data_IF_320091639840
#
_entry.id   IF_320091639840
#
_cell.length_a   1.000
_cell.length_b   1.000
_cell.length_c   1.000
_cell.angle_alpha   90.00
_cell.angle_beta   90.00
_cell.angle_gamma   90.00
#
_symmetry.space_group_name_H-M   'P 1'
#
loop_
_entity.id
_entity.type
_entity.pdbx_description
1 polymer ?
#
# COMPACT_ATOMS: atom_id res chain seq x y z
N UNK A 1 10.15 -4.16 2.97
CA UNK A 1 10.86 -4.79 4.10
C UNK A 1 11.85 -5.27 3.17
N UNK A 2 11.85 -5.70 1.82
CA UNK A 2 12.84 -6.12 1.13
C UNK A 2 13.75 -4.97 1.14
N UNK A 3 12.81 -4.18 0.15
CA UNK A 3 14.56 -3.19 0.16
C UNK A 3 15.10 -3.01 1.35
N UNK A 4 14.72 -2.71 2.66
CA UNK A 4 15.55 -2.68 4.36
C UNK A 4 16.79 -3.15 4.41
N UNK A 5 16.21 -4.83 3.55
CA UNK A 5 17.45 -5.98 3.90
C UNK A 5 18.36 -6.02 2.77
N UNK A 6 18.49 -5.49 1.50
CA UNK A 6 18.47 -5.57 0.38
C UNK A 6 18.25 -6.82 -0.92
N UNK A 7 17.68 -7.17 -0.05
CA UNK A 7 16.87 -8.33 -1.26
C UNK A 7 15.95 -7.54 -2.51
N UNK A 8 15.38 -6.54 -2.43
CA UNK A 8 14.92 -5.46 -3.83
C UNK A 8 15.45 -4.61 -3.32
N UNK A 9 16.83 -3.93 -3.90
CA UNK A 9 17.21 -2.88 -3.82
C UNK A 9 16.33 -1.83 -4.59
N UNK A 10 16.77 -0.46 -4.05
CA UNK A 10 15.65 0.97 -4.60
C UNK A 10 17.24 1.72 -5.38
N UNK A 11 16.55 2.23 -6.06
CA UNK A 11 17.84 3.49 -6.58
C UNK A 11 16.83 4.84 -5.99
N UNK A 12 17.14 5.97 -5.83
CA UNK A 12 18.31 6.02 -5.14
C UNK A 12 18.36 5.13 -3.88
N UNK A 13 19.68 5.00 -3.28
CA UNK A 13 19.52 4.05 -2.30
C UNK A 13 19.14 4.41 -0.66
N UNK A 14 19.40 6.17 -0.53
CA UNK A 14 18.76 6.49 0.45
C UNK A 14 17.73 7.41 0.46
N UNK A 15 16.74 6.53 1.28
CA UNK A 15 15.37 6.66 1.35
C UNK A 15 14.81 8.64 1.61
N UNK A 16 16.15 9.27 1.88
CA UNK A 16 16.11 10.92 2.11
C UNK A 16 16.23 11.31 0.77
N UNK A 17 16.63 10.51 -0.45
CA UNK A 17 16.88 11.21 -1.57
C UNK A 17 16.00 10.72 -2.71
N UNK A 18 15.23 9.64 -2.46
CA UNK A 18 13.99 9.52 -2.92
C UNK A 18 12.83 10.52 -3.15
N UNK A 19 13.00 11.05 -4.84
CA UNK A 19 11.72 11.31 -5.00
C UNK A 19 10.90 10.46 -5.98
N UNK A 20 9.68 10.27 -5.92
CA UNK A 20 8.75 9.30 -6.20
C UNK A 20 9.05 9.11 -7.96
N UNK A 21 9.09 10.13 -8.66
CA UNK A 21 9.66 10.30 -10.40
C UNK A 21 11.01 9.41 -10.42
N UNK A 22 11.78 9.25 -9.40
CA UNK A 22 13.48 9.05 -9.78
C UNK A 22 13.25 7.74 -9.02
N UNK A 23 12.04 7.15 -8.33
CA UNK A 23 12.45 5.76 -7.67
C UNK A 23 12.52 4.30 -8.82
N UNK A 24 13.50 3.47 -8.63
CA UNK A 24 13.40 2.80 -9.78
C UNK A 24 13.59 1.51 -8.48
N UNK A 25 12.38 0.47 -8.69
CA UNK A 25 12.64 -0.57 -7.66
C UNK A 25 12.09 -1.78 -8.67
N UNK A 26 12.37 -2.66 -8.45
CA UNK A 26 12.21 -4.31 -8.68
C UNK A 26 12.01 -5.08 -7.58
N UNK A 27 10.96 -5.21 -7.48
CA UNK A 27 9.85 -6.07 -6.38
C UNK A 27 9.33 -7.31 -6.40
N UNK A 28 10.23 -8.06 -7.08
CA UNK A 28 10.27 -9.52 -7.40
C UNK A 28 9.33 -10.22 -6.37
N UNK A 29 10.23 -9.96 -5.26
CA UNK A 29 9.62 -11.45 -4.09
C UNK A 29 8.90 -10.83 -3.36
N UNK A 30 8.15 -9.62 -3.28
CA UNK A 30 7.66 -8.83 -2.76
C UNK A 30 5.88 -8.57 -3.29
N UNK A 31 6.00 -8.22 -4.56
CA UNK A 31 4.79 -7.51 -5.37
C UNK A 31 4.67 -8.83 -6.72
N UNK A 32 5.33 -9.62 -6.74
CA UNK A 32 5.24 -11.00 -7.82
C UNK A 32 3.86 -11.33 -7.48
N UNK A 33 3.09 -11.94 -8.25
CA UNK A 33 1.77 -13.17 -7.92
C UNK A 33 2.28 -14.38 -7.16
N UNK A 34 3.21 -14.83 -7.44
CA UNK A 34 4.00 -15.79 -6.59
C UNK A 34 4.03 -15.20 -5.02
N UNK A 35 5.58 -14.16 -5.16
CA UNK A 35 5.02 -13.36 -4.08
C UNK A 35 4.22 -13.09 -2.76
N UNK A 36 3.17 -12.34 -3.39
CA UNK A 36 1.94 -12.72 -2.68
C UNK A 36 1.07 -13.63 -2.15
N UNK A 37 1.28 -14.66 -2.88
CA UNK A 37 0.70 -15.66 -2.71
C UNK A 37 1.47 -16.62 -1.60
N UNK A 38 2.66 -16.32 -1.31
CA UNK A 38 3.51 -16.51 -0.17
C UNK A 38 3.49 -16.03 1.01
N UNK A 39 3.49 -14.56 0.64
CA UNK A 39 3.34 -13.80 1.54
C UNK A 39 1.56 -13.59 2.61
N UNK A 40 0.43 -13.82 1.53
CA UNK A 40 -0.65 -14.56 1.79
C UNK A 40 -0.67 -15.36 3.00
N UNK A 41 0.30 -16.44 2.21
CA UNK A 41 0.28 -17.71 3.64
C UNK A 41 0.98 -17.57 4.60
N UNK A 42 2.04 -17.31 4.56
CA UNK A 42 2.69 -16.53 5.97
C UNK A 42 1.69 -15.57 7.03
N UNK A 43 1.30 -14.29 6.32
CA UNK A 43 0.52 -14.07 6.93
C UNK A 43 -0.65 -15.07 7.68
N UNK A 44 -1.37 -15.53 6.93
CA UNK A 44 -2.30 -16.62 7.35
C UNK A 44 -1.66 -17.51 8.29
N UNK A 45 -0.91 -18.04 8.52
CA UNK A 45 -0.07 -18.92 9.35
C UNK A 45 0.38 -18.43 10.55
N UNK A 46 1.35 -17.39 10.62
CA UNK A 46 1.24 -16.85 11.74
C UNK A 46 0.14 -16.44 12.43
N UNK A 47 -0.80 -15.58 11.60
CA UNK A 47 -2.78 -15.26 12.56
C UNK A 47 -2.73 -16.48 13.45
N UNK A 48 -3.10 -17.56 12.15
CA UNK A 48 -3.48 -18.54 12.60
C UNK A 48 -2.70 -19.22 14.10
N UNK A 49 -1.47 -19.36 13.89
CA UNK A 49 -0.78 -19.48 14.98
C UNK A 49 -0.41 -19.35 16.50
N UNK A 50 -0.65 -17.83 16.66
CA UNK A 50 -0.78 -17.13 17.34
C UNK A 50 -2.61 -16.77 18.30
N UNK A 51 -3.27 -16.33 17.03
CA UNK A 51 -4.92 -16.66 17.69
C UNK A 51 -5.75 -17.91 17.15
N UNK A 52 -4.96 -18.85 16.84
CA UNK A 52 -5.68 -20.35 16.39
C UNK A 52 -6.98 -19.92 15.63
N UNK A 53 -7.14 -18.46 15.51
CA UNK A 53 -8.91 -18.57 14.75
C UNK A 53 -8.59 -18.37 13.24
N UNK A 54 -9.27 -19.75 12.09
CA UNK A 54 -9.42 -19.47 10.87
C UNK A 54 -9.86 -18.58 9.98
N UNK A 55 -10.91 -17.99 10.96
CA UNK A 55 -11.98 -17.11 9.71
C UNK A 55 -10.65 -15.35 10.00
N UNK A 56 -10.34 -15.63 11.00
CA UNK A 56 -9.48 -14.06 11.18
C UNK A 56 -8.22 -13.97 9.97
N UNK A 57 -7.62 -15.34 10.34
CA UNK A 57 -6.37 -15.59 9.74
C UNK A 57 -6.56 -15.57 7.63
N UNK A 58 -7.89 -16.04 7.19
CA UNK A 58 -8.38 -15.99 5.91
C UNK A 58 -8.75 -14.42 5.72
N UNK A 59 -9.36 -13.80 6.34
CA UNK A 59 -9.40 -12.33 6.49
C UNK A 59 -8.11 -11.58 6.27
N UNK A 60 -7.21 -11.74 6.97
CA UNK A 60 -5.72 -11.10 6.69
C UNK A 60 -5.08 -12.03 6.05
N UNK A 61 -5.00 -12.96 5.21
CA UNK A 61 -4.65 -13.10 3.75
C UNK A 61 -5.46 -12.34 2.85
N UNK A 62 -6.60 -12.18 2.72
CA UNK A 62 -7.11 -11.61 1.51
C UNK A 62 -6.88 -10.40 1.67
N UNK A 63 -7.04 -9.52 2.83
CA UNK A 63 -6.15 -8.24 2.64
C UNK A 63 -4.89 -8.08 2.07
N UNK A 64 -3.79 -9.15 2.19
CA UNK A 64 -2.51 -9.03 1.54
C UNK A 64 -3.14 -8.86 -0.10
N UNK A 65 -3.73 -9.95 -0.44
CA UNK A 65 -4.18 -9.89 -1.80
C UNK A 65 -4.97 -8.68 -2.25
N UNK A 66 -5.89 -7.90 -1.51
CA UNK A 66 -6.46 -6.78 -2.06
C UNK A 66 -5.23 -5.56 -1.85
N UNK A 67 -4.75 -5.55 -1.10
CA UNK A 67 -3.42 -4.56 -1.16
C UNK A 67 -2.63 -4.83 -2.31
N UNK A 68 -2.51 -5.70 -2.95
CA UNK A 68 -1.97 -5.81 -3.90
C UNK A 68 -2.15 -5.77 -5.18
N UNK A 69 -3.70 -5.69 -5.29
CA UNK A 69 -4.72 -4.77 -6.24
C UNK A 69 -4.77 -3.81 -6.09
N UNK A 70 -4.55 -3.44 -5.13
CA UNK A 70 -4.45 -1.50 -5.00
C UNK A 70 -3.64 -1.81 -5.57
N UNK A 71 -2.19 -2.05 -5.55
CA UNK A 71 -0.92 -1.60 -5.82
C UNK A 71 -0.87 -1.36 -7.54
N UNK A 72 -1.87 -2.47 -8.04
CA UNK A 72 -1.73 -2.97 -9.31
C UNK A 72 -2.83 -1.59 -10.57
N UNK A 73 -3.54 -0.79 -9.47
CA UNK A 73 -4.53 0.00 -9.58
C UNK A 73 -3.53 1.54 -9.33
N UNK A 74 -2.97 1.99 -8.33
CA UNK A 74 -2.22 2.95 -8.00
C UNK A 74 -0.35 3.32 -8.17
N UNK A 75 -0.15 2.28 -8.04
CA UNK A 75 1.46 1.81 -7.66
C UNK A 75 2.23 1.52 -9.14
N UNK A 76 3.44 1.51 -9.11
CA UNK A 76 3.89 0.56 -10.01
C UNK A 76 3.57 -0.50 -10.57
N UNK A 77 3.73 -0.79 -12.19
CA UNK A 77 3.64 -2.16 -12.98
C UNK A 77 4.55 -3.26 -11.91
N UNK A 78 3.84 -4.25 -12.11
CA UNK A 78 4.59 -5.70 -11.11
C UNK A 78 4.57 -6.82 -11.88
N UNK A 79 5.21 -8.15 -12.27
CA UNK A 79 5.55 -8.95 -12.89
C UNK A 79 4.34 -9.67 -12.14
N UNK A 80 3.40 -10.25 -13.30
CA UNK A 80 1.96 -11.14 -13.20
C UNK A 80 2.39 -12.21 -12.24
N UNK A 81 3.55 -13.43 -12.12
CA UNK A 81 3.40 -14.39 -11.56
C UNK A 81 5.09 -14.52 -10.95
N UNK A 82 5.92 -14.51 -12.06
CA UNK A 82 7.51 -14.48 -11.62
C UNK A 82 8.41 -14.44 -12.14
N UNK A 83 9.30 -14.04 -12.35
CA UNK A 83 10.74 -13.13 -12.87
C UNK A 83 10.85 -13.66 -14.29
N UNK A 84 10.35 -12.52 -15.14
CA UNK A 84 10.61 -12.53 -16.60
C UNK A 84 9.01 -12.66 -17.42
N UNK A 85 8.00 -12.80 -16.25
CA UNK A 85 6.28 -12.69 -16.34
C UNK A 85 6.21 -11.04 -17.46
N UNK A 86 5.10 -11.29 -18.12
CA UNK A 86 4.76 -9.82 -18.42
C UNK A 86 4.32 -8.55 -17.16
N UNK A 87 4.79 -7.74 -17.14
CA UNK A 87 4.06 -6.83 -15.85
C UNK A 87 2.92 -6.68 -16.44
N UNK A 88 1.77 -6.26 -15.22
CA UNK A 88 0.29 -5.65 -14.97
C UNK A 88 0.35 -4.96 -14.07
N UNK A 89 -0.76 -3.66 -14.10
CA UNK A 89 -0.67 -3.04 -13.35
C UNK A 89 -0.88 -1.55 -14.26
N UNK A 90 -1.56 -0.25 -13.71
CA UNK A 90 -2.09 0.49 -14.48
C UNK A 90 -0.06 2.05 -14.73
N UNK A 91 0.45 1.44 -13.71
CA UNK A 91 2.03 1.97 -13.45
C UNK A 91 2.20 3.31 -13.81
N UNK A 92 0.83 4.09 -12.31
CA UNK A 92 0.57 5.61 -12.11
C UNK A 92 2.02 5.50 -11.62
N UNK A 93 2.38 5.44 -10.50
CA UNK A 93 3.63 5.76 -9.95
C UNK A 93 4.60 6.14 -10.98
N UNK A 94 4.70 5.39 -12.05
CA UNK A 94 5.97 6.05 -13.36
C UNK A 94 5.15 6.69 -14.37
N UNK A 95 4.25 7.00 -14.56
CA UNK A 95 3.08 7.84 -15.79
C UNK A 95 2.92 9.16 -15.00
N UNK A 96 2.21 8.95 -13.91
CA UNK A 96 0.95 10.07 -13.26
C UNK A 96 1.21 10.07 -11.94
N UNK A 97 2.39 10.46 -11.11
CA UNK A 97 2.49 10.10 -9.50
C UNK A 97 1.31 10.51 -8.86
N UNK A 98 1.44 12.16 -9.41
CA UNK A 98 0.22 12.60 -8.29
C UNK A 98 -1.18 11.97 -8.74
N UNK A 99 -1.72 11.51 -9.85
CA UNK A 99 -2.80 10.82 -10.31
C UNK A 99 -2.86 9.31 -9.05
N UNK A 100 -2.06 8.79 -9.08
CA UNK A 100 -1.41 7.63 -8.05
C UNK A 100 -1.73 8.18 -6.40
N UNK A 101 -1.58 9.20 -6.17
CA UNK A 101 -1.90 9.80 -4.67
C UNK A 101 -3.15 9.90 -4.42
N UNK A 102 -3.87 10.69 -5.72
CA UNK A 102 -5.41 11.28 -5.62
C UNK A 102 -6.12 10.25 -5.26
N UNK A 103 -6.12 8.48 -6.04
CA UNK A 103 -6.83 7.74 -6.54
C UNK A 103 -6.49 6.91 -4.98
N UNK A 104 -5.17 6.89 -4.40
CA UNK A 104 -5.06 6.12 -2.96
C UNK A 104 -5.82 6.75 -2.05
N UNK A 105 -5.60 8.14 -1.82
CA UNK A 105 -6.41 9.10 -0.91
C UNK A 105 -7.88 8.85 -0.94
N UNK A 106 -8.35 8.88 -2.41
CA UNK A 106 -9.99 8.95 -2.68
C UNK A 106 -10.00 7.14 -2.14
N UNK A 107 -9.76 5.84 -2.37
CA UNK A 107 -9.94 4.76 -1.41
C UNK A 107 -10.20 4.63 -0.22
N UNK A 108 -8.95 5.48 -0.07
CA UNK A 108 -9.09 5.67 1.73
C UNK A 108 -10.12 6.16 2.12
N UNK A 109 -10.35 7.74 1.68
CA UNK A 109 -11.69 8.00 1.88
C UNK A 109 -12.67 7.35 2.25
N UNK A 110 -12.70 6.58 1.18
CA UNK A 110 -14.32 5.36 0.85
C UNK A 110 -14.19 4.93 1.93
N UNK A 111 -13.04 4.05 2.48
CA UNK A 111 -12.85 3.03 3.18
C UNK A 111 -13.02 3.64 4.71
N UNK A 112 -12.55 4.52 4.63
CA UNK A 112 -13.14 5.64 6.53
C UNK A 112 -14.58 5.91 6.05
N UNK A 113 -15.45 6.37 4.73
CA UNK A 113 -16.47 6.56 4.86
C UNK A 113 -17.81 5.23 4.94
N UNK A 114 -17.02 3.93 4.13
CA UNK A 114 -17.39 2.77 4.99
C UNK A 114 -17.70 2.17 6.18
N UNK A 115 -16.78 2.35 6.72
CA UNK A 115 -16.30 2.24 8.14
C UNK A 115 -17.06 2.56 9.24
N UNK A 116 -17.26 4.01 8.98
CA UNK A 116 -18.31 5.03 9.96
C UNK A 116 -19.58 4.79 9.76
N UNK A 117 -19.82 4.82 8.07
CA UNK A 117 -20.99 3.83 8.06
C UNK A 117 -21.83 2.67 8.58
N UNK A 118 -20.44 2.07 8.47
CA UNK A 118 -20.97 0.34 9.15
C UNK A 118 -21.28 0.22 10.83
N UNK A 119 -20.08 1.00 11.25
CA UNK A 119 -20.34 1.03 12.97
C UNK A 119 -21.39 1.44 13.39
N UNK A 120 -21.91 3.07 12.42
CA UNK A 120 -23.09 3.35 12.90
C UNK A 120 -24.38 2.46 13.07
N UNK A 121 -23.76 1.56 11.61
CA UNK A 121 -25.42 1.26 11.23
C UNK A 121 -25.60 -0.19 12.40
N UNK A 122 -24.42 -0.47 12.92
CA UNK A 122 -24.45 -0.92 13.80
C UNK A 122 -24.25 -0.86 15.23
N UNK A 123 -25.30 0.07 15.26
CA UNK A 123 -25.16 0.63 16.50
C UNK A 123 -23.87 1.09 17.41
N UNK A 124 -22.97 1.68 17.25
CA UNK A 124 -21.52 1.52 17.52
C UNK A 124 -21.26 3.09 17.00
N UNK A 125 -21.88 4.04 17.09
CA UNK A 125 -21.35 5.34 16.49
C UNK A 125 -19.77 5.71 16.50
N UNK A 126 -19.00 5.93 15.74
CA UNK A 126 -17.61 6.41 15.61
C UNK A 126 -17.78 8.04 15.59
N UNK A 127 -17.05 8.88 17.29
CA UNK A 127 -16.97 9.56 17.42
C UNK A 127 -16.12 10.77 16.78
N UNK A 128 -16.90 11.52 16.56
CA UNK A 128 -16.84 12.46 15.34
C UNK A 128 -15.08 13.35 15.37
N UNK A 129 -14.47 13.21 16.40
CA UNK A 129 -12.76 13.55 16.75
C UNK A 129 -11.97 12.41 16.14
N UNK A 130 -12.52 11.08 16.33
CA UNK A 130 -11.70 9.81 15.71
C UNK A 130 -12.25 9.95 14.06
N UNK A 131 -13.30 10.66 13.84
CA UNK A 131 -13.25 10.28 12.22
C UNK A 131 -12.41 11.46 11.60
N UNK A 132 -12.64 12.67 12.55
CA UNK A 132 -11.65 13.06 11.49
C UNK A 132 -10.24 13.10 11.87
N UNK A 133 -9.42 12.08 12.31
CA UNK A 133 -8.40 11.69 12.70
C UNK A 133 -8.28 10.72 12.02
N UNK A 134 -9.01 9.87 11.16
CA UNK A 134 -9.05 8.96 10.94
C UNK A 134 -8.66 9.69 9.05
N UNK A 135 -9.81 10.41 8.52
CA UNK A 135 -9.64 10.94 7.48
C UNK A 135 -8.06 11.61 7.54
N UNK A 136 -7.39 12.41 8.45
CA UNK A 136 -6.54 13.73 8.40
C UNK A 136 -5.39 12.21 8.21
N UNK A 137 -5.46 11.26 8.79
CA UNK A 137 -3.81 9.78 8.60
C UNK A 137 -4.14 9.61 7.37
N UNK A 138 -5.18 9.31 7.27
CA UNK A 138 -5.44 8.55 5.11
C UNK A 138 -5.62 9.09 4.25
N UNK A 139 -6.00 10.46 4.31
CA UNK A 139 -6.70 10.95 2.90
C UNK A 139 -5.39 12.19 3.12
N UNK A 140 -4.99 12.88 4.50
CA UNK A 140 -4.49 14.16 4.67
C UNK A 140 -3.22 13.55 4.65
N UNK A 141 -2.46 12.36 5.00
CA UNK A 141 -1.42 11.84 5.17
C UNK A 141 -1.07 11.41 3.46
N UNK A 142 -1.84 10.74 2.74
CA UNK A 142 -1.61 10.48 0.99
C UNK A 142 -1.55 11.51 0.51
N UNK A 143 -2.14 12.48 0.51
CA UNK A 143 -2.16 13.88 -0.58
C UNK A 143 -0.57 14.41 0.14
N UNK A 144 -0.26 14.48 1.72
CA UNK A 144 0.52 14.96 2.03
C UNK A 144 2.56 14.59 1.39
N UNK A 145 1.93 13.27 0.47
CA UNK A 145 3.08 12.66 0.09
C UNK A 145 3.45 13.36 -1.55
N UNK A 146 2.11 14.33 -2.28
CA UNK A 146 2.44 14.51 -3.25
C UNK A 146 3.88 15.55 -3.62
N UNK A 147 3.76 16.27 -2.68
CA UNK A 147 5.60 17.32 -2.87
C UNK A 147 6.84 16.13 -3.13
N UNK A 148 6.66 15.01 -2.61
CA UNK A 148 7.91 13.63 -2.72
C UNK A 148 7.69 13.51 -4.66
N UNK A 149 6.70 13.41 -5.13
CA UNK A 149 6.95 13.15 -6.73
C UNK A 149 7.87 13.73 -6.99
N UNK A 150 8.35 15.39 -6.65
CA UNK A 150 9.35 15.51 -7.86
C UNK A 150 10.41 16.08 -6.90
N UNK A 151 10.37 16.33 -5.47
CA UNK A 151 11.43 16.61 -4.61
C UNK A 151 11.76 15.69 -3.63
N UNK A 152 12.79 15.27 -3.04
CA UNK A 152 12.97 14.52 -2.05
C UNK A 152 12.75 14.64 -0.67
N UNK A 153 12.92 13.84 -0.10
CA UNK A 153 12.84 14.28 1.91
C UNK A 153 13.70 15.09 2.62
N UNK A 154 14.94 14.87 2.00
CA UNK A 154 16.25 15.64 1.99
C UNK A 154 15.91 17.53 1.47
N UNK A 155 15.55 17.35 0.36
CA UNK A 155 14.90 18.85 -0.08
C UNK A 155 14.04 19.47 0.25
N UNK A 156 13.17 18.38 1.03
CA UNK A 156 11.98 18.76 1.56
C UNK A 156 12.19 19.84 3.21
N UNK A 157 13.28 19.17 3.65
CA UNK A 157 13.45 19.56 5.53
C UNK A 157 14.73 20.31 5.34
N UNK A 158 15.67 20.27 3.98
CA UNK A 158 17.17 21.27 4.04
C UNK A 158 18.13 20.44 4.50
#
# INVERSE_FOLDING_TARGET
MFAAIGLEPTEPVSFLDVAVKDLHVDMIYSHSGAGVVVAALLVAGIVHGVWRRRFLSAWCAGLVAVHWLCDLVSGFAHEAFVAGSPKIGLDLYATRPELAFIVEAAFAGALVAWFVRHERLAGRPVRSRMQVALVAVFVGGGLSMIPTVSTSLRQLVG
#
